data_IF_628387562211
#
_entry.id   IF_628387562211
#
_cell.length_a   1.000
_cell.length_b   1.000
_cell.length_c   1.000
_cell.angle_alpha   90.00
_cell.angle_beta   90.00
_cell.angle_gamma   90.00
#
_symmetry.space_group_name_H-M   'P 1'
#
loop_
_entity.id
_entity.type
_entity.pdbx_description
1 polymer ?
#
# COMPACT_ATOMS: atom_id res chain seq x y z
N UNK A 1 5.81 -13.14 18.07
CA UNK A 1 4.96 -13.98 17.09
C UNK A 1 3.86 -13.30 17.00
N UNK A 2 3.47 -12.80 15.81
CA UNK A 2 1.96 -12.10 15.69
C UNK A 2 1.25 -12.10 14.18
N UNK A 3 1.40 -13.25 13.57
CA UNK A 3 0.16 -13.29 12.53
C UNK A 3 -0.04 -14.25 12.74
N UNK A 4 -1.71 -14.59 12.72
CA UNK A 4 -2.40 -15.64 12.93
C UNK A 4 -3.27 -15.54 11.65
N UNK A 5 -3.58 -16.79 11.04
CA UNK A 5 -4.67 -16.65 10.46
C UNK A 5 -5.97 -17.38 11.80
N UNK A 6 -7.10 -17.13 11.31
CA UNK A 6 -8.40 -18.06 12.08
C UNK A 6 -7.86 -18.89 12.76
N UNK A 7 -7.05 -19.77 12.08
CA UNK A 7 -6.24 -21.66 12.96
C UNK A 7 -5.69 -21.04 13.93
N UNK A 8 -4.33 -19.98 13.85
CA UNK A 8 -3.49 -20.27 14.96
C UNK A 8 -1.97 -20.61 14.57
N UNK A 9 -2.00 -21.06 13.40
CA UNK A 9 -0.58 -21.28 12.73
C UNK A 9 0.14 -20.97 11.99
N UNK A 10 1.32 -20.94 12.07
CA UNK A 10 2.40 -20.24 11.43
C UNK A 10 3.16 -21.33 10.81
N UNK A 11 3.67 -21.13 9.34
CA UNK A 11 3.50 -20.06 8.79
C UNK A 11 1.84 -19.98 8.37
N UNK A 12 0.84 -19.03 7.93
CA UNK A 12 -0.13 -19.08 7.48
C UNK A 12 0.32 -19.49 5.84
N UNK A 13 -0.89 -20.88 5.68
CA UNK A 13 -0.35 -20.61 4.55
C UNK A 13 -0.69 -19.56 3.32
N UNK A 14 -0.19 -18.85 2.42
CA UNK A 14 -0.38 -18.12 1.53
C UNK A 14 -1.65 -18.89 0.76
N UNK A 15 -2.90 -18.33 1.31
CA UNK A 15 -4.13 -19.10 1.55
C UNK A 15 -4.23 -19.40 -0.56
N UNK A 16 -4.09 -19.88 -1.06
CA UNK A 16 -3.34 -20.00 -2.42
C UNK A 16 -3.26 -19.46 -3.32
N UNK A 17 -2.72 -19.42 -4.46
CA UNK A 17 -2.49 -18.37 -5.14
C UNK A 17 -3.37 -17.38 -5.90
N UNK A 18 -4.26 -17.71 -5.24
CA UNK A 18 -5.69 -17.15 -6.03
C UNK A 18 -6.58 -15.72 -5.79
N UNK A 19 -6.32 -16.09 -4.14
CA UNK A 19 -6.88 -15.15 -3.17
C UNK A 19 -5.94 -13.89 -2.65
N UNK A 20 -6.46 -12.64 -2.97
CA UNK A 20 -5.52 -11.56 -2.82
C UNK A 20 -6.09 -10.63 -1.60
N UNK A 21 -6.16 -11.03 -0.60
CA UNK A 21 -6.96 -10.55 0.57
C UNK A 21 -6.38 -8.89 0.77
N UNK A 22 -7.94 -8.25 1.01
CA UNK A 22 -7.99 -6.92 0.95
C UNK A 22 -7.57 -6.57 2.80
N UNK A 23 -7.26 -5.22 3.34
CA UNK A 23 -7.35 -4.93 4.77
C UNK A 23 -8.95 -5.03 4.75
N UNK A 24 -9.28 -5.25 5.90
CA UNK A 24 -10.96 -5.38 6.08
C UNK A 24 -11.18 -4.28 7.49
N UNK A 25 -10.05 -3.93 8.51
CA UNK A 25 -9.81 -3.42 9.36
C UNK A 25 -8.54 -2.80 9.85
N UNK A 26 -8.65 -2.06 10.46
CA UNK A 26 -7.49 -1.44 11.65
C UNK A 26 -8.26 -0.96 12.89
N UNK A 27 -7.64 -2.25 13.76
CA UNK A 27 -8.11 -1.69 15.39
C UNK A 27 -7.16 -0.81 15.91
N UNK A 28 -7.14 0.29 16.47
CA UNK A 28 -6.13 0.76 16.63
C UNK A 28 -5.78 0.76 18.26
N UNK A 29 -6.57 0.37 19.15
CA UNK A 29 -6.74 0.30 20.36
C UNK A 29 -6.18 -1.36 21.11
N UNK A 30 -6.39 -2.04 19.87
CA UNK A 30 -5.64 -3.65 20.32
C UNK A 30 -4.29 -3.58 19.50
N UNK A 31 -4.11 -2.77 18.77
CA UNK A 31 -2.98 -2.94 17.93
C UNK A 31 -3.05 -3.77 16.73
N UNK A 32 -4.33 -4.12 15.94
CA UNK A 32 -4.28 -5.01 15.31
C UNK A 32 -4.67 -4.60 13.75
N UNK A 33 -4.08 -4.84 12.74
CA UNK A 33 -4.55 -4.87 11.16
C UNK A 33 -5.40 -6.05 10.97
N UNK A 34 -6.89 -6.43 10.86
CA UNK A 34 -7.43 -7.21 9.76
C UNK A 34 -7.67 -7.39 8.49
N UNK A 35 -7.48 -8.32 7.86
CA UNK A 35 -7.53 -8.81 6.52
C UNK A 35 -9.08 -9.41 6.59
N UNK A 36 -9.15 -9.21 4.88
CA UNK A 36 -10.67 -9.82 4.69
C UNK A 36 -10.49 -11.59 4.86
N UNK A 37 -9.81 -12.47 4.32
CA UNK A 37 -8.66 -13.57 4.27
C UNK A 37 -8.69 -14.22 5.98
N UNK A 38 -9.35 -13.09 6.74
CA UNK A 38 -8.78 -13.30 7.76
C UNK A 38 -7.74 -13.67 8.69
N UNK A 39 -6.53 -13.12 7.88
CA UNK A 39 -5.44 -12.58 8.40
C UNK A 39 -5.34 -11.77 9.32
N UNK A 40 -4.35 -11.88 10.41
CA UNK A 40 -4.26 -10.49 11.64
C UNK A 40 -3.21 -10.39 11.58
N UNK A 41 -2.63 -9.27 11.27
CA UNK A 41 -1.41 -8.67 11.95
C UNK A 41 -1.49 -7.96 13.77
N UNK A 42 -1.40 -8.57 14.27
CA UNK A 42 -0.34 -7.53 15.44
C UNK A 42 -0.03 -7.16 16.18
N UNK A 43 0.37 -6.11 16.29
CA UNK A 43 1.80 -5.06 16.78
C UNK A 43 2.01 -5.69 18.16
N UNK A 44 3.32 -6.03 18.17
CA UNK A 44 4.43 -5.90 19.38
C UNK A 44 4.30 -5.18 20.19
N UNK A 45 4.60 -3.11 19.50
CA UNK A 45 4.79 -2.27 20.36
C UNK A 45 3.46 -1.69 19.45
N UNK A 46 2.87 -1.20 20.17
CA UNK A 46 1.33 -0.29 19.90
C UNK A 46 1.64 0.74 19.44
N UNK A 47 2.90 1.36 19.88
CA UNK A 47 2.83 2.56 19.95
C UNK A 47 3.30 3.28 17.96
N UNK A 48 3.67 1.91 17.60
CA UNK A 48 4.50 1.77 16.38
C UNK A 48 2.71 1.96 15.46
N UNK A 49 2.18 1.32 15.70
CA UNK A 49 0.45 1.74 15.46
C UNK A 49 -0.11 2.95 15.19
N UNK A 50 0.08 3.59 16.60
CA UNK A 50 -0.24 4.65 16.97
C UNK A 50 0.31 5.75 16.43
N UNK A 51 1.55 5.92 15.85
CA UNK A 51 2.48 7.10 15.10
C UNK A 51 2.50 6.64 14.05
N UNK A 52 2.19 5.51 13.56
CA UNK A 52 1.64 5.34 12.34
C UNK A 52 0.45 5.55 11.33
N UNK A 53 -0.62 5.69 12.08
CA UNK A 53 -2.17 6.50 11.85
C UNK A 53 -2.57 7.61 12.15
N UNK A 54 -1.21 8.66 12.93
CA UNK A 54 -1.13 9.79 12.77
C UNK A 54 -0.37 10.46 12.22
N UNK A 55 -1.22 11.36 11.28
CA UNK A 55 -0.84 12.15 10.25
C UNK A 55 0.07 13.80 10.62
N UNK A 56 0.77 13.72 9.60
CA UNK A 56 1.36 15.39 9.88
C UNK A 56 0.50 16.60 9.20
N UNK A 57 -0.17 16.98 10.58
CA UNK A 57 -1.40 18.38 10.19
C UNK A 57 -1.38 19.28 11.31
N UNK A 58 -0.86 20.62 11.24
CA UNK A 58 -1.20 21.19 12.08
C UNK A 58 -2.46 22.41 11.83
N UNK A 59 -3.42 22.03 12.69
CA UNK A 59 -4.93 22.65 13.11
C UNK A 59 -4.43 24.37 12.90
N UNK A 60 -5.10 25.47 12.35
CA UNK A 60 -4.99 26.81 12.18
C UNK A 60 -4.92 27.65 13.61
N UNK A 61 -5.83 26.51 14.66
CA UNK A 61 -6.22 27.01 15.67
C UNK A 61 -4.87 26.78 16.96
N UNK A 62 -3.70 26.00 16.40
CA UNK A 62 -2.79 25.57 17.31
C UNK A 62 -2.00 26.89 16.93
N UNK A 63 -1.58 27.34 18.36
CA UNK A 63 -0.56 28.33 18.65
C UNK A 63 1.47 27.48 17.51
N UNK A 64 2.10 28.90 17.39
CA UNK A 64 3.54 28.10 16.93
C UNK A 64 3.78 27.65 18.43
N UNK A 65 4.73 26.52 18.19
CA UNK A 65 5.53 25.81 19.28
C UNK A 65 4.38 25.34 20.34
N UNK A 66 3.44 24.77 20.35
CA UNK A 66 2.43 24.26 20.91
C UNK A 66 3.07 22.56 20.51
N UNK A 67 2.81 21.77 21.64
CA UNK A 67 3.59 20.55 21.83
C UNK A 67 2.87 19.67 20.40
N UNK A 68 3.05 19.18 19.37
CA UNK A 68 2.35 18.14 18.67
C UNK A 68 2.69 17.19 19.26
N UNK A 69 1.20 15.94 18.41
CA UNK A 69 1.62 14.63 18.89
C UNK A 69 3.01 14.12 17.93
N UNK A 70 3.88 12.92 18.00
CA UNK A 70 4.56 12.44 16.89
C UNK A 70 3.75 11.66 16.02
N UNK A 71 4.04 12.22 15.08
CA UNK A 71 3.29 12.10 13.98
C UNK A 71 3.91 10.94 12.97
N UNK A 72 3.77 10.45 11.63
CA UNK A 72 3.88 9.14 10.75
C UNK A 72 5.00 9.36 10.04
N UNK A 73 5.68 10.96 9.48
CA UNK A 73 6.58 10.98 8.77
C UNK A 73 8.04 10.21 8.77
N UNK A 74 8.37 9.78 10.22
CA UNK A 74 9.72 9.58 10.47
C UNK A 74 9.63 7.48 9.79
N UNK A 75 8.55 7.79 10.35
CA UNK A 75 7.86 5.52 10.17
C UNK A 75 8.24 5.72 8.68
N UNK A 76 7.12 6.65 7.72
CA UNK A 76 6.99 6.64 6.47
C UNK A 76 7.92 6.48 5.43
N UNK A 77 8.94 7.31 6.31
CA UNK A 77 10.58 7.31 5.62
C UNK A 77 11.02 5.83 5.62
N UNK A 78 11.10 5.02 6.40
CA UNK A 78 11.24 3.41 6.62
C UNK A 78 10.09 2.80 5.50
N UNK A 79 9.31 3.11 5.45
CA UNK A 79 8.38 1.99 4.62
C UNK A 79 8.75 2.07 3.38
N UNK A 80 8.56 3.61 2.76
CA UNK A 80 9.22 3.81 1.32
C UNK A 80 9.94 3.16 1.40
N UNK A 81 11.32 3.24 2.13
CA UNK A 81 12.51 2.49 1.61
C UNK A 81 12.03 0.71 1.43
N UNK A 82 11.47 0.20 2.52
CA UNK A 82 11.53 -0.72 2.49
C UNK A 82 10.21 -1.84 1.31
N UNK A 83 9.14 -0.58 0.92
CA UNK A 83 8.55 -0.96 -0.24
C UNK A 83 9.35 -0.49 -1.32
N UNK A 84 9.98 0.25 -2.13
CA UNK A 84 10.88 0.25 -3.04
C UNK A 84 11.59 -0.80 -2.44
N UNK A 85 12.34 -1.72 -1.92
CA UNK A 85 13.46 -2.41 -1.74
C UNK A 85 12.33 -3.62 -2.28
N UNK A 86 11.37 -4.17 -1.54
CA UNK A 86 10.61 -4.88 -2.32
C UNK A 86 9.86 -4.99 -2.72
N UNK A 87 9.53 -4.14 -3.30
CA UNK A 87 8.82 -4.27 -5.19
C UNK A 87 10.32 -4.28 -5.66
N UNK A 88 11.18 -3.76 -5.89
CA UNK A 88 12.34 -4.01 -6.93
C UNK A 88 12.92 -5.06 -6.87
N UNK A 89 13.18 -5.92 -6.02
CA UNK A 89 13.46 -7.32 -5.66
C UNK A 89 12.55 -8.32 -6.23
N UNK A 90 11.49 -8.09 -5.91
CA UNK A 90 10.48 -9.31 -6.66
C UNK A 90 10.62 -9.29 -7.97
N UNK A 91 10.31 -7.88 -8.11
CA UNK A 91 10.66 -7.08 -9.73
C UNK A 91 11.69 -7.85 -10.68
N UNK A 92 12.92 -7.82 -10.16
CA UNK A 92 14.07 -8.27 -10.70
C UNK A 92 14.22 -9.89 -10.59
N UNK A 93 13.75 -10.33 -9.51
CA UNK A 93 14.17 -11.53 -9.53
C UNK A 93 13.58 -12.49 -11.06
N UNK A 94 12.05 -11.64 -11.24
CA UNK A 94 11.63 -12.54 -12.32
C UNK A 94 12.98 -11.95 -13.55
N UNK A 95 13.99 -12.53 -13.75
CA UNK A 95 14.60 -12.15 -15.18
C UNK A 95 13.48 -11.90 -16.12
N UNK A 96 13.87 -10.57 -16.76
CA UNK A 96 12.27 -10.02 -17.43
C UNK A 96 11.60 -11.33 -18.45
N UNK A 97 10.84 -11.73 -18.16
CA UNK A 97 10.14 -12.80 -19.22
C UNK A 97 10.03 -11.97 -20.57
N UNK A 98 11.19 -11.75 -20.97
CA UNK A 98 10.93 -11.16 -22.68
C UNK A 98 10.16 -11.31 -23.36
N UNK A 99 9.82 -13.29 -22.89
CA UNK A 99 8.53 -13.55 -23.23
C UNK A 99 7.32 -14.16 -23.44
N UNK A 100 6.99 -13.29 -22.13
CA UNK A 100 5.80 -12.86 -21.89
C UNK A 100 5.20 -11.66 -22.13
N UNK A 101 5.95 -10.65 -22.24
CA UNK A 101 5.04 -9.42 -23.13
C UNK A 101 4.64 -9.68 -24.27
N UNK A 102 5.27 -10.10 -25.09
CA UNK A 102 5.27 -10.59 -26.48
C UNK A 102 4.07 -11.08 -26.48
N UNK A 103 3.26 -12.12 -25.84
CA UNK A 103 2.10 -12.77 -26.02
C UNK A 103 0.30 -11.62 -26.34
N UNK A 104 0.88 -10.53 -25.68
CA UNK A 104 -0.31 -9.39 -26.20
C UNK A 104 0.39 -8.30 -26.95
N UNK A 105 1.54 -8.39 -26.95
CA UNK A 105 2.24 -7.66 -28.59
C UNK A 105 2.00 -8.19 -29.56
N UNK A 106 1.74 -9.66 -29.61
CA UNK A 106 1.07 -10.20 -30.92
C UNK A 106 -0.24 -9.64 -31.52
N UNK A 107 -0.99 -9.08 -30.61
CA UNK A 107 -2.96 -9.04 -30.34
C UNK A 107 -2.90 -7.54 -30.96
N UNK A 108 -1.85 -6.74 -30.58
CA UNK A 108 -1.44 -5.08 -31.11
C UNK A 108 -0.63 -4.94 -32.37
N UNK A 109 0.28 -5.95 -32.90
CA UNK A 109 1.13 -5.79 -33.93
C UNK A 109 0.02 -4.97 -35.08
N UNK A 110 -0.02 -3.51 -35.04
CA UNK A 110 -0.58 -2.28 -35.89
C UNK A 110 -0.39 -1.19 -35.19
N UNK A 111 -0.39 -0.93 -34.10
CA UNK A 111 0.28 0.67 -34.24
C UNK A 111 1.47 1.40 -33.02
N UNK A 112 2.13 2.13 -33.44
CA UNK A 112 3.28 2.49 -32.15
C UNK A 112 3.36 1.79 -30.86
N UNK A 113 4.32 0.28 -30.84
CA UNK A 113 4.29 -0.39 -29.49
C UNK A 113 5.55 -0.04 -29.14
N UNK A 114 6.06 0.57 -29.01
CA UNK A 114 7.49 0.82 -28.39
C UNK A 114 8.08 1.76 -27.19
N UNK A 115 6.68 3.11 -27.25
CA UNK A 115 6.03 3.51 -26.16
C UNK A 115 5.38 2.81 -24.62
N UNK A 116 4.65 1.90 -25.45
CA UNK A 116 3.70 1.25 -24.89
C UNK A 116 4.40 0.23 -23.60
N UNK A 117 5.15 -0.36 -24.01
CA UNK A 117 6.00 -1.19 -23.76
C UNK A 117 6.69 -0.69 -22.24
N UNK A 118 7.85 0.45 -22.32
CA UNK A 118 8.23 1.34 -21.45
C UNK A 118 7.35 1.63 -20.22
N UNK A 119 5.95 2.22 -20.65
CA UNK A 119 5.38 2.57 -19.83
C UNK A 119 4.83 1.75 -18.80
N UNK A 120 4.03 0.35 -19.39
CA UNK A 120 3.89 -0.72 -18.74
C UNK A 120 4.79 -0.87 -17.76
N UNK A 121 6.09 -1.26 -18.20
CA UNK A 121 7.47 -1.73 -17.20
C UNK A 121 7.52 -1.00 -16.60
N UNK A 122 7.44 0.90 -16.36
CA UNK A 122 7.95 1.26 -15.51
C UNK A 122 6.26 2.10 -14.63
N UNK A 123 5.47 1.21 -14.60
CA UNK A 123 4.21 1.20 -14.31
C UNK A 123 4.12 0.00 -12.68
N UNK A 124 4.68 -1.57 -13.73
CA UNK A 124 4.92 -1.96 -13.30
C UNK A 124 6.19 -2.15 -11.87
N UNK A 125 7.45 -1.56 -12.02
CA UNK A 125 8.24 -1.45 -11.63
C UNK A 125 8.01 -0.17 -10.26
N UNK A 126 7.68 0.86 -11.05
CA UNK A 126 7.71 2.13 -10.33
C UNK A 126 6.06 2.16 -9.67
N UNK A 127 5.46 2.29 -10.43
CA UNK A 127 3.65 2.67 -10.42
C UNK A 127 2.73 2.10 -9.34
N UNK A 128 3.37 0.81 -8.38
CA UNK A 128 3.06 0.75 -7.22
C UNK A 128 3.75 1.51 -5.29
N UNK A 129 4.49 2.38 -6.42
CA UNK A 129 5.32 3.15 -5.48
C UNK A 129 5.03 4.52 -5.88
N UNK A 130 4.17 5.01 -6.43
CA UNK A 130 3.80 6.30 -6.47
C UNK A 130 2.64 6.74 -5.77
N UNK A 131 2.85 8.09 -5.21
CA UNK A 131 1.75 8.34 -4.36
C UNK A 131 0.59 8.99 -4.71
N UNK A 132 0.61 8.21 -6.23
CA UNK A 132 -1.28 8.35 -6.54
C UNK A 132 -1.69 7.59 -6.34
N UNK A 133 -1.13 6.48 -6.54
CA UNK A 133 -1.40 4.76 -6.09
C UNK A 133 -1.76 4.41 -4.91
N UNK A 134 -0.59 5.12 -3.92
CA UNK A 134 -0.68 4.19 -2.43
C UNK A 134 -1.76 5.52 -2.08
N UNK A 135 -2.38 6.29 -2.85
CA UNK A 135 -3.67 7.74 -1.91
C UNK A 135 -4.81 6.36 -2.36
N UNK A 136 -5.06 6.04 -3.85
CA UNK A 136 -6.15 4.80 -3.90
C UNK A 136 -5.98 3.92 -3.20
N UNK A 137 -5.30 3.61 -2.95
CA UNK A 137 -5.21 2.47 -1.64
C UNK A 137 -5.47 2.42 -0.78
N UNK A 138 -4.89 3.68 0.04
CA UNK A 138 -4.77 3.78 1.43
C UNK A 138 -6.78 4.26 1.49
N UNK A 139 -7.62 4.66 0.20
CA UNK A 139 -8.67 4.89 0.24
C UNK A 139 -10.42 3.35 0.13
N UNK A 140 -9.41 2.58 -0.73
CA UNK A 140 -9.72 1.67 -1.08
C UNK A 140 -9.73 0.51 0.02
N UNK A 141 -9.13 0.56 0.87
CA UNK A 141 -8.68 -0.64 2.11
C UNK A 141 -9.59 0.14 3.31
N UNK A 142 -10.15 1.40 3.11
CA UNK A 142 -10.84 2.20 4.33
C UNK A 142 -9.67 2.56 4.83
N UNK A 143 -8.42 2.51 4.59
CA UNK A 143 -7.46 3.03 5.83
C UNK A 143 -7.93 4.81 6.15
N UNK A 144 -8.45 5.32 5.46
CA UNK A 144 -8.59 7.09 5.50
C UNK A 144 -9.65 7.31 7.00
N UNK A 145 -10.20 6.01 7.10
CA UNK A 145 -11.61 6.14 8.44
C UNK A 145 -10.77 6.02 9.64
N UNK A 146 -9.87 5.23 9.92
CA UNK A 146 -8.93 5.03 11.19
C UNK A 146 -7.55 6.02 11.29
N UNK A 147 -7.17 7.10 9.93
CA UNK A 147 -5.89 7.97 10.12
C UNK A 147 -6.24 8.97 11.16
N UNK A 148 -5.83 9.54 12.20
CA UNK A 148 -5.79 10.82 13.11
C UNK A 148 -5.07 11.90 12.47
N UNK A 149 -6.20 12.78 12.10
CA UNK A 149 -6.08 14.02 11.90
C UNK A 149 -5.82 14.90 13.55
N UNK A 150 -4.16 15.47 13.66
CA UNK A 150 -4.34 15.81 15.33
C UNK A 150 -5.19 17.22 15.37
N UNK A 151 -6.16 17.29 16.22
CA UNK A 151 -7.14 18.21 16.15
C UNK A 151 -8.23 18.40 15.49
N UNK A 152 -8.32 17.53 14.98
CA UNK A 152 -10.05 17.17 14.46
C UNK A 152 -10.50 15.90 14.48
N UNK A 153 -11.95 15.91 15.06
CA UNK A 153 -12.82 15.12 15.40
C UNK A 153 -12.62 14.11 13.81
N UNK A 154 -12.74 13.11 14.18
CA UNK A 154 -13.22 12.13 12.99
C UNK A 154 -14.78 12.61 11.98
N UNK A 155 -14.96 12.65 10.95
CA UNK A 155 -16.17 13.68 10.20
C UNK A 155 -16.43 14.63 10.31
N UNK A 156 -15.36 15.23 10.90
CA UNK A 156 -15.87 17.13 11.35
C UNK A 156 -15.47 17.61 9.98
N UNK A 157 -16.11 18.72 9.97
CA UNK A 157 -15.73 19.53 8.32
C UNK A 157 -14.21 19.76 8.00
N UNK A 158 -13.68 20.07 9.12
CA UNK A 158 -11.66 20.76 9.31
C UNK A 158 -11.68 18.85 8.47
N UNK A 159 -11.74 17.64 9.33
CA UNK A 159 -11.24 16.50 8.81
C UNK A 159 -11.25 16.46 7.21
N UNK A 160 -12.87 16.75 6.87
CA UNK A 160 -13.25 16.24 5.49
C UNK A 160 -12.34 17.00 4.55
N UNK A 161 -12.04 18.40 5.24
CA UNK A 161 -11.25 19.84 3.96
C UNK A 161 -10.20 18.96 4.24
N UNK A 162 -9.76 18.56 4.58
CA UNK A 162 -7.76 18.18 5.13
C UNK A 162 -8.10 16.95 4.42
N UNK A 163 -8.51 16.09 4.47
CA UNK A 163 -8.70 14.56 3.01
C UNK A 163 -9.17 15.56 1.80
N UNK A 164 -9.86 15.90 1.32
CA UNK A 164 -9.69 16.65 0.40
C UNK A 164 -9.16 17.61 -0.47
N UNK A 165 -8.33 18.35 0.39
CA UNK A 165 -6.78 19.08 0.42
C UNK A 165 -5.55 18.02 -0.58
N UNK A 166 -4.91 18.88 -1.39
CA UNK A 166 -3.31 18.33 -1.67
C UNK A 166 -2.70 17.81 -0.51
N UNK A 167 -2.30 18.64 0.68
CA UNK A 167 -1.68 17.67 2.07
C UNK A 167 -2.47 16.16 2.20
N UNK A 168 -3.90 16.50 2.35
CA UNK A 168 -4.61 15.15 2.66
C UNK A 168 -4.45 14.02 1.91
N UNK A 169 -3.90 14.37 0.27
CA UNK A 169 -3.96 13.19 -0.53
C UNK A 169 -2.71 12.75 -0.09
N UNK A 170 -1.50 13.87 0.38
CA UNK A 170 -0.04 13.44 0.93
C UNK A 170 -0.04 12.74 1.64
N UNK A 171 -0.74 12.89 2.42
CA UNK A 171 -0.92 11.91 3.85
C UNK A 171 -1.28 10.62 3.87
N UNK A 172 -2.32 10.55 3.07
CA UNK A 172 -3.07 9.13 2.52
C UNK A 172 -2.00 8.33 2.00
N UNK A 173 -0.53 9.03 1.33
CA UNK A 173 0.56 7.75 0.70
C UNK A 173 1.44 8.12 2.20
N UNK A 174 1.65 9.39 2.65
CA UNK A 174 2.43 9.10 3.75
C UNK A 174 1.70 7.80 4.82
N UNK A 175 0.70 7.46 4.83
CA UNK A 175 -0.35 6.50 5.98
C UNK A 175 0.68 5.03 4.95
N UNK A 176 -0.13 5.27 4.09
CA UNK A 176 0.68 3.62 3.56
C UNK A 176 2.07 3.46 3.78
N UNK A 177 2.53 4.00 3.33
CA UNK A 177 4.12 3.82 3.69
C UNK A 177 4.46 3.74 5.37
N UNK A 178 4.03 4.81 6.20
CA UNK A 178 4.05 3.99 7.36
C UNK A 178 3.41 3.06 8.28
N UNK A 179 2.66 2.69 7.46
CA UNK A 179 2.23 1.35 7.90
C UNK A 179 3.04 0.02 7.83
N UNK A 180 3.52 0.12 6.76
CA UNK A 180 4.61 -1.00 6.02
C UNK A 180 5.59 -0.71 7.14
N UNK A 181 6.46 0.55 6.92
CA UNK A 181 7.72 0.80 7.98
C UNK A 181 7.41 0.55 9.55
N UNK A 182 5.99 0.39 10.20
CA UNK A 182 5.67 0.31 11.59
C UNK A 182 5.97 -1.68 11.49
N UNK A 183 5.13 -2.09 10.14
CA UNK A 183 5.13 -3.69 10.14
C UNK A 183 6.93 -4.32 10.14
N UNK A 184 7.80 -3.25 9.99
CA UNK A 184 8.88 -3.66 9.50
C UNK A 184 9.70 -3.35 10.79
N UNK A 185 9.75 -2.69 11.38
CA UNK A 185 10.20 -2.23 12.22
C UNK A 185 9.92 -2.84 13.54
N UNK A 186 8.49 -3.46 13.75
CA UNK A 186 7.85 -4.14 14.90
C UNK A 186 7.98 -5.65 14.62
N UNK A 187 8.01 -6.33 13.59
CA UNK A 187 8.28 -7.36 12.89
C UNK A 187 10.05 -8.11 12.77
N UNK A 188 10.53 -6.96 12.08
CA UNK A 188 11.90 -6.88 11.91
C UNK A 188 11.95 -8.90 10.45
N UNK A 189 11.28 -8.24 10.19
CA UNK A 189 11.10 -9.43 9.14
C UNK A 189 10.34 -9.17 7.60
N UNK A 190 11.00 -8.79 6.57
CA UNK A 190 10.82 -8.94 5.53
C UNK A 190 9.48 -9.50 4.47
N UNK A 191 9.87 -11.29 5.37
CA UNK A 191 8.59 -12.14 5.02
C UNK A 191 7.27 -11.44 5.67
N UNK A 192 7.23 -11.16 6.45
CA UNK A 192 6.07 -10.71 7.46
C UNK A 192 5.76 -9.27 6.72
N UNK A 193 6.36 -8.58 6.69
CA UNK A 193 6.53 -7.33 5.88
C UNK A 193 5.85 -7.38 4.97
N UNK A 194 5.81 -8.40 4.01
CA UNK A 194 5.83 -8.91 2.52
C UNK A 194 4.03 -9.33 2.28
N UNK A 195 4.10 -9.97 3.30
CA UNK A 195 2.47 -10.58 3.82
C UNK A 195 1.31 -9.86 3.54
N UNK A 196 1.92 -8.21 5.10
CA UNK A 196 1.05 -7.52 5.23
C UNK A 196 1.08 -6.40 3.88
N UNK A 197 2.02 -6.19 3.00
CA UNK A 197 2.08 -5.50 1.99
C UNK A 197 1.15 -6.23 0.85
N UNK A 198 1.09 -7.24 0.59
CA UNK A 198 0.61 -7.66 -0.41
C UNK A 198 -0.92 -7.94 0.09
N UNK A 199 -1.78 -7.86 1.00
CA UNK A 199 -2.69 -7.75 1.47
C UNK A 199 -3.24 -6.13 1.64
N UNK A 200 -2.11 -5.31 1.97
CA UNK A 200 -2.78 -4.06 1.45
C UNK A 200 -2.64 -3.21 -0.25
N UNK A 201 -2.60 -4.35 -0.82
CA UNK A 201 -2.59 -4.29 -2.28
C UNK A 201 -1.42 -4.21 -3.49
N UNK A 202 -0.13 -4.37 -2.20
CA UNK A 202 1.36 -4.44 -2.91
C UNK A 202 1.57 -5.27 -3.28
N UNK A 203 1.82 -5.57 -4.94
CA UNK A 203 1.94 -7.10 -5.96
C UNK A 203 3.19 -6.72 -6.53
N UNK A 204 4.30 -8.09 -6.25
CA UNK A 204 5.42 -8.31 -7.48
C UNK A 204 5.21 -9.87 -8.19
N UNK A 205 5.22 -10.19 -8.80
CA UNK A 205 4.78 -11.27 -9.29
C UNK A 205 6.17 -12.11 -8.72
N UNK A 206 5.40 -13.40 -8.14
CA UNK A 206 7.04 -14.50 -7.46
C UNK A 206 6.74 -15.75 -8.19
N UNK A 207 5.37 -16.18 -9.25
CA UNK A 207 5.20 -16.91 -10.32
C UNK A 207 4.25 -16.64 -11.14
N UNK A 208 4.06 -16.94 -12.72
CA UNK A 208 3.07 -17.33 -13.51
C UNK A 208 1.73 -16.77 -13.35
N UNK A 209 1.32 -17.00 -12.32
CA UNK A 209 -0.12 -17.01 -11.21
C UNK A 209 -0.26 -15.63 -11.25
N UNK A 210 0.82 -15.26 -10.20
CA UNK A 210 0.41 -13.89 -9.53
C UNK A 210 0.77 -12.80 -10.66
N UNK A 211 1.61 -13.11 -11.99
CA UNK A 211 1.59 -12.43 -13.19
C UNK A 211 0.18 -11.90 -13.49
N UNK A 212 -0.64 -13.04 -13.55
CA UNK A 212 -1.88 -12.82 -14.08
C UNK A 212 -3.08 -12.26 -13.72
N UNK A 213 -3.01 -12.28 -12.22
CA UNK A 213 -3.74 -11.61 -11.29
C UNK A 213 -3.51 -10.09 -11.15
N UNK A 214 -1.66 -10.19 -11.47
CA UNK A 214 -2.11 -8.65 -11.09
C UNK A 214 -2.04 -7.89 -12.24
N UNK A 215 -1.78 -8.43 -13.95
CA UNK A 215 -2.35 -7.62 -14.55
C UNK A 215 -4.08 -7.00 -14.96
N UNK A 216 -4.54 -8.04 -14.16
CA UNK A 216 -5.66 -8.25 -14.32
C UNK A 216 -6.54 -7.14 -12.89
N UNK A 217 -5.65 -6.90 -11.85
CA UNK A 217 -5.55 -5.84 -11.16
C UNK A 217 -5.61 -4.35 -11.94
N UNK A 218 -4.07 -4.44 -12.61
CA UNK A 218 -3.69 -2.76 -13.37
C UNK A 218 -4.42 -2.99 -14.20
N UNK A 219 -5.59 -3.71 -15.11
CA UNK A 219 -6.43 -3.50 -16.11
C UNK A 219 -7.85 -2.68 -15.18
N UNK A 220 -8.32 -3.87 -14.32
CA UNK A 220 -8.70 -2.29 -13.42
C UNK A 220 -8.54 -0.90 -12.98
N UNK A 221 -7.32 -0.98 -12.24
CA UNK A 221 -6.91 0.09 -11.85
C UNK A 221 -6.83 1.36 -13.01
N UNK A 222 -6.35 1.01 -14.17
CA UNK A 222 -6.18 1.54 -15.98
C UNK A 222 -7.97 1.80 -16.40
N UNK A 223 -9.19 0.51 -16.41
CA UNK A 223 -10.36 1.55 -16.38
C UNK A 223 -10.85 2.31 -15.51
N UNK A 224 -10.22 2.26 -13.92
CA UNK A 224 -10.80 3.68 -12.91
C UNK A 224 -10.23 4.55 -13.52
N UNK A 225 -9.29 4.71 -13.96
CA UNK A 225 -8.44 6.34 -14.58
C UNK A 225 -7.24 6.39 -13.70
N UNK A 226 -7.36 6.02 -12.87
CA UNK A 226 -6.26 5.62 -11.63
C UNK A 226 -4.85 5.70 -12.75
N UNK A 227 -4.62 5.01 -12.88
CA UNK A 227 -3.92 4.93 -13.61
C UNK A 227 -3.62 5.48 -15.02
N UNK A 228 -3.54 6.68 -15.72
CA UNK A 228 -3.97 7.05 -16.69
C UNK A 228 -2.98 6.24 -17.69
N UNK A 229 -3.83 5.84 -18.73
CA UNK A 229 -3.58 6.12 -20.21
C UNK A 229 -2.86 7.32 -20.48
N UNK A 230 -1.61 7.66 -21.44
CA UNK A 230 -1.66 8.91 -21.69
C UNK A 230 -2.75 8.54 -23.03
N UNK A 231 -3.86 9.77 -23.72
CA UNK A 231 -4.62 9.78 -24.49
C UNK A 231 -3.49 10.68 -25.55
N UNK A 232 -3.57 10.19 -26.37
CA UNK A 232 -2.32 10.64 -27.71
C UNK A 232 -3.18 11.58 -27.93
#
# INVERSE_FOLDING_TARGET
>A
MALTNGNGVWPAPLLDDTHHAQVQNVDIPTGIIIFDNGVRYQFRNLDLLRMAVTVKYTPPHVAPGEPMPINNICIARTGDGVLSAILRKGWARQGSPHGMWNQRSVLHLMTSTNKVEDEYKIWNEFGMNMNSYQTYHCDAIELTLVLHVPGARPGSIVAMEFWASWDGRKAKATSIEAIIGAVELDSESEAVTKVVMRHMGFYWPENPYQVNTMQAAIGTLCGLGVIRKREE
#
